data_IF_526001946132
#
_entry.id   IF_526001946132
#
_cell.length_a   1.000
_cell.length_b   1.000
_cell.length_c   1.000
_cell.angle_alpha   90.00
_cell.angle_beta   90.00
_cell.angle_gamma   90.00
#
_symmetry.space_group_name_H-M   'P 1'
#
loop_
_entity.id
_entity.type
_entity.pdbx_description
1 polymer ?
#
# COMPACT_ATOMS: atom_id res chain seq x y z
N UNK A 1 -20.08 12.96 -5.07
CA UNK A 1 -20.16 13.28 -6.20
C UNK A 1 -20.87 14.83 -6.29
N UNK A 2 -21.12 15.23 -5.94
CA UNK A 2 -22.08 16.85 -5.99
C UNK A 2 -21.13 17.67 -4.99
N UNK A 3 -20.21 17.58 -3.99
CA UNK A 3 -19.51 17.45 -3.51
C UNK A 3 -18.16 17.82 -4.09
N UNK A 4 -17.24 16.91 -4.82
CA UNK A 4 -16.15 16.99 -5.68
C UNK A 4 -16.51 17.65 -6.82
N UNK A 5 -17.98 17.91 -7.64
CA UNK A 5 -17.77 18.93 -8.65
C UNK A 5 -17.78 20.25 -8.02
N UNK A 6 -18.29 20.80 -7.10
CA UNK A 6 -18.78 21.66 -6.37
C UNK A 6 -17.42 22.64 -5.93
N UNK A 7 -16.54 21.65 -5.29
CA UNK A 7 -15.23 21.78 -5.41
C UNK A 7 -14.01 22.39 -6.20
N UNK A 8 -14.29 21.44 -7.58
CA UNK A 8 -13.71 21.31 -8.73
C UNK A 8 -12.45 20.69 -8.68
N UNK A 9 -12.51 19.69 -7.62
CA UNK A 9 -11.40 18.21 -6.96
C UNK A 9 -10.97 17.71 -8.73
N UNK A 10 -9.66 16.87 -8.82
CA UNK A 10 -9.69 16.25 -9.97
C UNK A 10 -9.34 15.31 -9.97
N UNK A 11 -11.12 14.60 -9.77
CA UNK A 11 -11.14 13.13 -9.61
C UNK A 11 -11.00 12.46 -10.98
N UNK A 12 -11.03 11.65 -11.04
CA UNK A 12 -10.96 10.78 -12.32
C UNK A 12 -12.17 9.65 -12.49
N UNK A 13 -12.24 8.76 -11.19
CA UNK A 13 -13.16 8.07 -10.80
C UNK A 13 -13.32 8.08 -9.31
N UNK A 14 -14.79 7.51 -8.72
CA UNK A 14 -14.97 6.66 -7.58
C UNK A 14 -15.52 5.59 -7.79
N UNK A 15 -15.72 5.08 -6.65
CA UNK A 15 -16.53 3.55 -6.43
C UNK A 15 -16.78 3.63 -4.89
N UNK A 16 -18.23 3.39 -5.00
CA UNK A 16 -18.62 3.20 -3.75
C UNK A 16 -19.21 2.30 -3.15
N UNK A 17 -19.08 1.37 -2.12
CA UNK A 17 -19.47 -0.01 -1.73
C UNK A 17 -20.28 -0.16 -0.55
N UNK A 18 -21.28 0.17 0.11
CA UNK A 18 -21.49 -0.12 1.33
C UNK A 18 -22.44 -1.46 1.12
N UNK A 19 -22.76 -2.21 1.90
CA UNK A 19 -22.96 -3.57 2.41
C UNK A 19 -22.93 -4.10 1.05
N UNK A 20 -23.72 -4.74 -0.15
CA UNK A 20 -23.86 -5.32 -1.19
C UNK A 20 -24.15 -3.93 -1.95
N UNK A 21 -24.73 -2.88 -1.63
CA UNK A 21 -25.18 -1.83 -2.67
C UNK A 21 -23.68 -0.78 -3.14
N UNK A 22 -23.58 -0.98 -4.60
CA UNK A 22 -22.59 -0.51 -5.62
C UNK A 22 -23.02 0.76 -6.20
N UNK A 23 -22.13 1.89 -6.26
CA UNK A 23 -22.32 2.69 -7.06
C UNK A 23 -20.81 3.82 -7.77
N UNK A 24 -20.66 3.98 -8.66
CA UNK A 24 -19.80 4.65 -10.19
C UNK A 24 -20.08 5.85 -10.01
N UNK A 25 -18.98 6.50 -10.19
CA UNK A 25 -19.19 8.02 -11.66
C UNK A 25 -17.62 8.35 -11.50
N UNK A 26 -17.58 8.70 -12.86
CA UNK A 26 -16.24 8.69 -13.56
C UNK A 26 -16.44 10.01 -14.27
N UNK A 27 -15.21 10.92 -14.55
CA UNK A 27 -15.18 12.58 -14.89
C UNK A 27 -14.62 12.36 -15.86
N UNK A 28 -13.65 11.16 -16.77
CA UNK A 28 -13.14 11.05 -17.50
C UNK A 28 -12.98 9.30 -17.90
N UNK A 29 -12.17 8.79 -19.10
CA UNK A 29 -11.97 7.37 -19.10
C UNK A 29 -11.78 6.55 -18.49
N UNK A 30 -11.63 5.34 -18.87
CA UNK A 30 -11.27 4.18 -17.37
C UNK A 30 -10.07 3.80 -18.21
N UNK A 31 -9.03 4.74 -17.80
CA UNK A 31 -7.74 4.28 -17.87
C UNK A 31 -6.89 4.00 -16.42
N UNK A 32 -6.08 3.12 -16.77
CA UNK A 32 -5.17 2.39 -15.84
C UNK A 32 -4.30 4.06 -15.43
N UNK A 33 -3.90 4.23 -14.40
CA UNK A 33 -3.17 5.54 -13.88
C UNK A 33 -2.03 4.46 -12.26
N UNK A 34 -1.18 5.43 -12.70
CA UNK A 34 -0.26 5.31 -11.64
C UNK A 34 -1.17 5.65 -9.94
N UNK A 35 -0.94 4.40 -9.04
CA UNK A 35 -1.83 4.83 -7.62
C UNK A 35 -1.18 4.69 -6.71
N UNK A 36 0.09 5.15 -7.61
CA UNK A 36 0.99 5.98 -6.56
C UNK A 36 1.53 5.09 -4.98
N UNK A 37 1.52 5.82 -4.00
CA UNK A 37 1.53 4.85 -2.58
C UNK A 37 0.28 4.07 -2.49
N UNK A 38 -0.71 4.39 -2.93
CA UNK A 38 -1.35 2.94 -2.67
C UNK A 38 -0.72 1.53 -2.97
N UNK A 39 -0.52 1.55 -3.89
CA UNK A 39 1.13 0.10 -4.30
C UNK A 39 1.87 -0.32 -3.16
N UNK A 40 1.77 0.37 -2.05
CA UNK A 40 2.09 0.14 -0.88
C UNK A 40 1.10 -1.04 -0.30
N UNK A 41 0.29 -0.76 -0.06
CA UNK A 41 -0.95 -1.82 0.15
C UNK A 41 -1.32 -2.99 -0.31
N UNK A 42 -0.97 -2.85 -1.30
CA UNK A 42 -0.88 -4.19 -2.48
C UNK A 42 0.50 -5.10 -2.21
N UNK A 43 1.44 -4.41 -1.74
CA UNK A 43 2.22 -4.99 -1.60
C UNK A 43 2.42 -5.34 -0.33
N UNK A 44 1.89 -5.00 1.12
CA UNK A 44 1.41 -5.80 1.98
C UNK A 44 0.90 -6.64 1.93
N UNK A 45 -0.19 -6.89 0.70
CA UNK A 45 -1.28 -7.86 0.78
C UNK A 45 -0.54 -9.06 -0.19
N UNK A 46 0.89 -8.99 -0.75
CA UNK A 46 2.12 -9.80 -1.19
C UNK A 46 2.44 -10.36 -0.28
N UNK A 47 3.11 -9.91 0.73
CA UNK A 47 3.44 -10.28 2.18
C UNK A 47 2.48 -10.51 3.20
N UNK A 48 1.49 -10.57 3.09
CA UNK A 48 0.41 -11.24 4.09
C UNK A 48 -0.14 -13.10 3.40
N UNK A 49 -0.21 -12.86 1.77
CA UNK A 49 -0.27 -14.05 1.51
C UNK A 49 1.00 -14.90 1.44
N UNK A 50 2.23 -14.48 1.10
CA UNK A 50 3.17 -14.95 1.65
C UNK A 50 3.38 -15.80 3.19
N UNK A 51 2.67 -15.09 3.95
CA UNK A 51 2.64 -15.38 5.13
C UNK A 51 1.78 -16.60 5.60
N UNK A 52 0.10 -16.76 5.16
CA UNK A 52 -0.43 -17.84 4.79
C UNK A 52 0.21 -18.60 3.93
N UNK A 53 1.15 -18.59 3.37
CA UNK A 53 1.52 -19.71 2.51
C UNK A 53 2.95 -19.88 3.50
N UNK A 54 3.27 -19.68 4.47
CA UNK A 54 4.34 -19.97 5.57
C UNK A 54 5.50 -19.68 4.95
N UNK A 55 5.88 -18.67 3.62
CA UNK A 55 6.70 -18.59 3.23
C UNK A 55 7.90 -17.48 4.21
N UNK A 56 7.27 -16.53 4.84
CA UNK A 56 7.44 -15.68 5.69
C UNK A 56 6.91 -15.33 6.61
N UNK A 57 7.36 -14.18 7.34
CA UNK A 57 6.21 -13.94 8.45
C UNK A 57 6.97 -12.22 9.25
N UNK A 58 5.86 -11.30 9.71
CA UNK A 58 6.40 -9.98 9.81
C UNK A 58 7.57 -9.84 10.85
N UNK A 59 8.26 -11.08 11.59
CA UNK A 59 9.15 -11.28 12.36
C UNK A 59 10.15 -11.81 11.06
N UNK A 60 10.19 -12.19 10.01
CA UNK A 60 10.89 -12.28 9.43
C UNK A 60 12.55 -11.16 9.04
N UNK A 61 13.74 -11.53 9.27
CA UNK A 61 14.56 -10.54 9.50
C UNK A 61 15.16 -10.36 7.47
N UNK A 62 15.78 -8.78 7.55
CA UNK A 62 16.43 -8.92 6.28
C UNK A 62 17.20 -9.70 6.13
N UNK A 63 17.84 -9.79 6.61
CA UNK A 63 19.66 -10.72 7.29
C UNK A 63 19.15 -12.11 6.83
N UNK A 64 18.37 -12.85 6.82
CA UNK A 64 17.83 -14.16 7.02
C UNK A 64 17.32 -14.05 5.09
N UNK A 65 17.04 -13.34 4.47
CA UNK A 65 16.67 -13.48 3.11
C UNK A 65 17.49 -12.27 1.78
N UNK A 66 18.31 -11.56 2.55
CA UNK A 66 19.26 -10.61 1.75
C UNK A 66 20.77 -10.64 2.08
N UNK A 67 20.65 -12.31 2.52
CA UNK A 67 22.15 -12.45 3.12
C UNK A 67 23.25 -11.83 2.55
N UNK A 68 23.11 -11.94 1.20
CA UNK A 68 24.19 -11.29 -0.13
C UNK A 68 24.72 -10.00 -0.16
N UNK A 69 23.88 -9.13 0.29
CA UNK A 69 23.90 -7.85 0.45
C UNK A 69 24.27 -7.77 1.83
N UNK A 70 25.99 -6.27 1.97
CA UNK A 70 26.50 -5.68 2.94
C UNK A 70 25.01 -5.06 3.82
N UNK A 71 25.40 -5.19 5.04
CA UNK A 71 24.53 -4.80 5.78
C UNK A 71 25.41 -3.42 7.13
N UNK A 72 24.71 -2.46 7.41
CA UNK A 72 25.01 -1.56 8.04
C UNK A 72 24.90 -2.09 9.71
N UNK A 73 25.65 -1.33 10.98
CA UNK A 73 24.92 -1.85 11.82
C UNK A 73 23.78 -1.68 12.74
N UNK A 74 23.24 -2.63 13.54
CA UNK A 74 21.60 -2.62 13.68
C UNK A 74 20.74 -3.25 12.64
N UNK A 75 21.09 -3.58 11.25
CA UNK A 75 20.52 -3.60 10.39
C UNK A 75 19.57 -5.58 10.46
N UNK A 76 20.88 -5.71 10.95
CA UNK A 76 20.79 -7.13 10.96
C UNK A 76 19.47 -7.49 11.85
N UNK A 77 18.63 -6.97 12.65
CA UNK A 77 17.60 -5.96 13.44
C UNK A 77 16.21 -6.15 12.45
N UNK A 78 16.01 -5.63 11.70
CA UNK A 78 15.44 -5.06 10.64
C UNK A 78 14.44 -6.56 10.41
N UNK A 79 13.17 -6.22 10.52
CA UNK A 79 12.20 -7.18 10.00
C UNK A 79 11.21 -6.45 8.80
N UNK A 80 10.79 -7.60 8.14
CA UNK A 80 9.62 -7.27 7.71
C UNK A 80 8.76 -6.42 7.66
N UNK A 81 8.07 -6.64 9.21
CA UNK A 81 7.27 -5.47 9.92
C UNK A 81 7.72 -4.07 9.53
N UNK A 82 8.81 -4.04 10.55
CA UNK A 82 9.57 -2.53 10.51
C UNK A 82 9.88 -1.76 9.05
N UNK A 83 10.06 -2.82 7.77
CA UNK A 83 9.92 -2.00 6.79
C UNK A 83 8.65 -1.27 6.23
N UNK A 84 7.32 -2.74 6.55
CA UNK A 84 5.87 -2.28 5.97
C UNK A 84 5.73 -1.26 7.28
N UNK A 85 6.05 -0.99 8.34
CA UNK A 85 5.25 0.04 9.19
C UNK A 85 6.24 1.15 9.28
N UNK A 86 7.15 1.38 8.49
CA UNK A 86 7.70 2.44 8.01
C UNK A 86 8.94 2.69 9.71
N UNK A 87 9.28 2.13 9.97
CA UNK A 87 10.46 1.99 11.38
C UNK A 87 11.60 0.99 11.59
N UNK A 88 12.39 1.20 10.23
CA UNK A 88 13.52 0.00 10.04
C UNK A 88 14.46 0.46 10.92
N UNK A 89 14.47 2.27 11.32
CA UNK A 89 15.39 2.93 12.17
C UNK A 89 16.83 3.54 11.18
N UNK A 90 16.39 3.29 9.83
CA UNK A 90 17.66 3.29 8.70
C UNK A 90 17.17 4.74 8.15
N UNK A 91 18.01 5.27 8.49
CA UNK A 91 17.79 7.19 7.52
C UNK A 91 17.96 7.11 6.32
N UNK A 92 16.95 6.67 5.28
CA UNK A 92 17.19 6.48 4.13
C UNK A 92 15.61 6.66 3.49
N UNK A 93 15.34 8.35 3.29
CA UNK A 93 14.02 8.82 2.41
C UNK A 93 14.41 8.99 1.42
N UNK A 94 13.77 7.86 0.18
CA UNK A 94 13.38 7.53 -1.07
C UNK A 94 12.50 7.18 -1.90
N UNK A 95 11.83 8.23 -2.69
CA UNK A 95 10.64 8.26 -3.44
C UNK A 95 10.59 7.39 -5.00
N UNK A 96 10.30 6.83 -5.35
CA UNK A 96 10.27 6.10 -6.53
C UNK A 96 10.05 7.02 -7.97
N UNK A 97 9.29 7.98 -8.08
CA UNK A 97 9.67 9.05 -8.47
C UNK A 97 10.75 10.25 -8.35
N UNK A 98 11.73 10.01 -7.52
CA UNK A 98 12.84 10.49 -7.66
C UNK A 98 14.15 9.38 -8.40
N UNK A 99 15.06 10.27 -9.06
CA UNK A 99 15.90 9.41 -9.60
C UNK A 99 16.72 8.73 -8.36
N UNK A 100 17.36 7.74 -8.80
CA UNK A 100 18.17 6.73 -8.27
C UNK A 100 19.40 6.63 -8.77
N UNK A 101 20.58 7.45 -8.08
CA UNK A 101 21.88 7.27 -8.63
C UNK A 101 22.38 6.21 -8.02
N UNK A 102 21.85 5.44 -7.84
CA UNK A 102 22.70 4.31 -7.09
C UNK A 102 21.92 2.73 -7.80
N UNK A 103 23.06 1.95 -8.25
CA UNK A 103 22.35 0.90 -8.89
C UNK A 103 21.83 -0.06 -8.32
N UNK A 104 21.69 -0.82 -6.89
CA UNK A 104 20.60 -0.75 -6.15
C UNK A 104 20.25 -0.42 -4.92
N UNK A 105 18.80 0.30 -5.47
CA UNK A 105 18.23 1.09 -3.72
C UNK A 105 18.33 0.15 -2.98
N UNK A 106 18.28 -0.73 -2.54
CA UNK A 106 17.94 -1.78 -1.43
C UNK A 106 19.75 -1.89 -0.82
N UNK A 107 20.44 -2.62 -1.44
CA UNK A 107 22.06 -2.40 -1.11
C UNK A 107 22.05 -0.74 -1.02
N UNK A 108 21.63 0.03 -1.03
CA UNK A 108 22.19 1.33 -0.61
C UNK A 108 21.50 2.00 0.70
N UNK A 109 20.33 1.05 0.67
CA UNK A 109 19.29 1.88 2.18
C UNK A 109 20.20 0.83 3.27
N UNK A 110 19.77 -0.67 3.00
CA UNK A 110 20.93 -1.58 4.19
C UNK A 110 21.95 -1.32 4.61
N UNK A 111 22.64 -0.98 3.48
CA UNK A 111 24.43 -0.42 4.05
C UNK A 111 24.59 0.58 5.16
N UNK A 112 23.51 1.55 5.29
CA UNK A 112 23.77 2.57 6.31
C UNK A 112 23.41 2.17 7.51
N UNK A 113 23.38 2.81 8.92
CA UNK A 113 23.28 1.66 10.17
C UNK A 113 21.50 2.46 10.28
N UNK A 114 20.77 1.19 11.29
CA UNK A 114 19.93 1.61 11.39
C UNK A 114 20.19 2.27 12.87
N UNK A 115 19.70 3.10 13.63
CA UNK A 115 19.84 3.72 14.59
C UNK A 115 18.24 3.49 15.67
N UNK A 116 17.63 1.87 15.16
CA UNK A 116 17.12 1.67 16.20
C UNK A 116 15.54 0.62 15.55
N UNK A 117 15.58 -0.54 15.12
CA UNK A 117 14.49 -1.34 14.52
C UNK A 117 13.18 -1.23 15.35
N UNK A 118 12.35 -0.62 14.82
CA UNK A 118 11.18 -0.38 15.78
C UNK A 118 10.86 0.74 16.18
N UNK A 119 11.98 1.56 16.07
CA UNK A 119 11.71 2.56 17.20
C UNK A 119 11.88 3.85 15.50
N UNK A 120 11.10 5.22 15.95
CA UNK A 120 11.11 6.05 14.99
C UNK A 120 10.06 6.04 13.97
N UNK A 121 9.79 6.83 12.77
CA UNK A 121 9.56 6.92 11.66
C UNK A 121 9.70 7.28 10.50
N UNK A 122 9.98 7.13 9.41
CA UNK A 122 10.45 7.66 8.46
C UNK A 122 9.85 6.76 6.91
N UNK A 123 8.95 7.84 6.81
CA UNK A 123 8.04 7.10 5.37
C UNK A 123 8.99 7.36 4.27
N UNK A 124 8.75 6.17 2.93
CA UNK A 124 10.08 6.14 2.13
C UNK A 124 9.26 4.92 0.91
N UNK A 125 9.48 4.67 0.07
CA UNK A 125 9.42 4.35 -0.87
C UNK A 125 10.33 3.08 -0.78
N UNK A 126 11.50 2.69 -0.60
CA UNK A 126 12.95 2.35 -0.32
C UNK A 126 12.12 1.06 0.71
N UNK A 127 11.58 1.35 2.19
CA UNK A 127 11.03 0.49 2.62
C UNK A 127 10.22 -0.59 2.46
N UNK A 128 9.19 -0.36 1.51
CA UNK A 128 8.53 -1.17 0.54
C UNK A 128 8.94 -1.68 -0.39
N UNK A 129 9.98 -1.36 -1.11
CA UNK A 129 11.39 -1.85 -1.93
C UNK A 129 12.04 -2.69 -1.28
N UNK A 130 12.53 -2.55 -0.41
CA UNK A 130 13.00 -3.70 0.67
C UNK A 130 12.41 -4.84 0.92
N UNK A 131 11.36 -4.83 1.49
CA UNK A 131 10.18 -5.72 1.66
C UNK A 131 10.08 -6.71 0.44
N UNK A 132 9.53 -5.99 -1.02
CA UNK A 132 9.47 -6.58 -2.09
C UNK A 132 10.74 -7.45 -2.37
N UNK A 133 12.00 -6.78 -2.16
CA UNK A 133 13.39 -7.58 -2.07
C UNK A 133 13.46 -8.98 -1.27
N UNK A 134 12.65 -8.97 -0.41
CA UNK A 134 13.19 -10.43 0.74
C UNK A 134 11.82 -10.53 0.06
N UNK A 135 10.54 -10.42 -0.19
CA UNK A 135 9.94 -11.73 -0.60
C UNK A 135 9.99 -12.04 -2.77
N UNK A 136 10.67 -10.89 -3.24
CA UNK A 136 11.19 -11.32 -4.43
C UNK A 136 12.52 -12.29 -4.29
N UNK A 137 13.20 -12.63 -3.40
CA UNK A 137 14.33 -13.79 -3.20
C UNK A 137 14.05 -15.20 -2.97
N UNK A 138 12.54 -15.35 -2.82
CA UNK A 138 12.03 -16.64 -2.21
C UNK A 138 10.60 -16.83 -3.45
N UNK A 139 10.03 -15.94 -3.98
CA UNK A 139 9.25 -16.31 -4.97
C UNK A 139 9.45 -15.80 -6.24
N UNK A 140 10.49 -15.01 -6.43
CA UNK A 140 11.00 -14.63 -7.59
C UNK A 140 10.50 -13.51 -8.17
N UNK A 141 9.55 -13.34 -9.29
CA UNK A 141 9.19 -12.03 -9.69
C UNK A 141 7.92 -11.79 -9.02
N UNK A 142 7.70 -10.54 -8.25
CA UNK A 142 6.27 -10.88 -7.36
C UNK A 142 5.03 -10.86 -7.85
N UNK A 143 5.18 -9.69 -9.07
CA UNK A 143 4.17 -9.16 -9.46
C UNK A 143 3.60 -10.62 -10.18
N UNK A 144 4.61 -11.17 -11.14
CA UNK A 144 3.93 -12.64 -11.70
C UNK A 144 3.54 -13.28 -10.64
N UNK A 145 4.28 -13.68 -9.65
CA UNK A 145 3.90 -14.60 -8.25
C UNK A 145 1.97 -13.87 -8.20
N UNK A 146 2.16 -13.03 -7.86
CA UNK A 146 0.71 -12.40 -7.52
C UNK A 146 -0.38 -12.50 -8.63
N UNK A 147 -0.22 -12.54 -10.32
CA UNK A 147 -1.28 -13.05 -11.22
C UNK A 147 -1.64 -14.03 -10.73
N UNK A 148 -1.56 -15.18 -10.23
CA UNK A 148 -2.88 -16.53 -10.24
C UNK A 148 -3.24 -16.00 -8.56
N UNK A 149 -2.96 -15.34 -7.69
CA UNK A 149 -3.01 -15.10 -6.49
C UNK A 149 -3.94 -14.02 -6.22
N UNK A 150 -3.72 -13.04 -6.55
CA UNK A 150 -4.47 -11.52 -6.47
C UNK A 150 -5.05 -10.97 -7.85
N UNK A 151 -4.44 -10.93 -9.00
CA UNK A 151 -4.79 -10.25 -9.51
C UNK A 151 -5.92 -11.12 -10.92
N UNK A 152 -6.01 -12.18 -11.09
CA UNK A 152 -6.73 -12.63 -11.97
C UNK A 152 -8.09 -12.90 -11.59
N UNK A 153 -8.02 -13.46 -10.19
CA UNK A 153 -9.26 -13.83 -9.27
C UNK A 153 -10.24 -12.27 -8.78
N UNK A 154 -9.20 -11.36 -8.98
CA UNK A 154 -10.31 -9.97 -9.03
C UNK A 154 -10.30 -9.56 -10.44
N UNK A 155 -9.98 -9.80 -11.53
CA UNK A 155 -10.17 -9.50 -12.79
C UNK A 155 -9.25 -8.66 -13.73
N UNK A 156 -7.75 -8.45 -12.72
CA UNK A 156 -7.19 -7.59 -13.34
C UNK A 156 -5.82 -8.06 -14.07
N UNK A 157 -5.84 -8.14 -15.59
CA UNK A 157 -5.01 -8.83 -16.23
C UNK A 157 -3.83 -7.76 -16.39
N UNK A 158 -3.11 -8.70 -16.41
CA UNK A 158 -1.61 -7.66 -17.05
C UNK A 158 -1.50 -6.25 -16.25
N UNK A 159 -2.08 -6.23 -15.41
CA UNK A 159 -1.45 -4.91 -14.86
C UNK A 159 0.15 -4.27 -14.60
N UNK A 160 0.26 -3.25 -14.78
CA UNK A 160 2.14 -2.97 -15.08
C UNK A 160 2.15 -2.15 -13.47
N UNK A 161 3.23 -2.58 -13.42
CA UNK A 161 3.90 -2.29 -12.03
C UNK A 161 5.79 -1.62 -12.34
N UNK A 162 5.82 -0.41 -12.02
CA UNK A 162 7.40 -0.15 -12.15
C UNK A 162 8.05 -0.75 -12.06
N UNK A 163 9.07 -1.03 -12.95
CA UNK A 163 10.44 -1.67 -12.09
C UNK A 163 11.59 -0.55 -12.34
N UNK A 164 12.51 -1.33 -11.17
CA UNK A 164 14.18 -0.38 -11.12
C UNK A 164 15.05 -0.99 -11.99
N UNK A 165 16.36 -0.69 -12.52
CA UNK A 165 17.06 -0.74 -13.67
C UNK A 165 17.41 -2.45 -13.43
N UNK A 166 17.23 -2.90 -12.45
CA UNK A 166 17.60 -4.38 -11.66
C UNK A 166 16.49 -5.43 -12.23
N UNK A 167 15.28 -4.50 -12.67
CA UNK A 167 14.23 -5.60 -12.99
C UNK A 167 12.83 -6.19 -11.60
N UNK A 168 13.60 -5.56 -10.17
CA UNK A 168 12.43 -5.35 -9.23
C UNK A 168 10.97 -4.06 -9.29
N UNK A 169 10.14 -4.76 -9.46
CA UNK A 169 9.03 -3.93 -9.02
C UNK A 169 9.55 -2.94 -7.75
N UNK A 170 9.36 -1.38 -7.98
CA UNK A 170 9.33 -0.46 -7.34
C UNK A 170 8.65 -1.15 -5.78
N UNK A 171 6.86 -1.30 -5.61
CA UNK A 171 6.41 -1.60 -4.72
C UNK A 171 5.66 -1.10 -4.07
N UNK A 172 6.71 0.89 -3.62
CA UNK A 172 6.30 1.16 -2.73
C UNK A 172 5.33 2.47 -3.81
N UNK A 173 5.37 2.81 -5.33
CA UNK A 173 4.63 3.11 -6.15
C UNK A 173 4.61 2.70 -7.36
N UNK A 174 3.99 2.84 -8.66
CA UNK A 174 4.18 2.43 -10.08
C UNK A 174 3.44 1.48 -10.10
N UNK A 175 2.09 0.81 -9.39
CA UNK A 175 1.37 -0.46 -9.94
C UNK A 175 0.12 0.97 -10.78
N UNK A 176 0.01 0.70 -12.27
CA UNK A 176 -0.92 0.97 -12.61
C UNK A 176 -2.56 0.37 -12.66
N UNK A 177 -3.44 0.72 -12.01
CA UNK A 177 -4.49 0.30 -12.14
C UNK A 177 -5.66 0.88 -12.31
N UNK A 178 -7.14 0.57 -12.98
CA UNK A 178 -8.36 1.42 -13.11
C UNK A 178 -8.92 1.55 -11.57
N UNK A 179 -10.01 2.58 -11.41
CA UNK A 179 -10.61 3.10 -10.68
C UNK A 179 -11.67 1.64 -10.02
N UNK A 180 -11.71 1.17 -11.15
CA UNK A 180 -12.88 -0.22 -10.66
C UNK A 180 -11.91 -1.43 -9.95
N UNK A 181 -11.02 -1.65 -10.67
CA UNK A 181 -9.59 -2.65 -10.51
C UNK A 181 -9.31 -2.27 -9.19
N UNK A 182 -9.21 -1.01 -8.94
CA UNK A 182 -8.75 -0.76 -7.44
C UNK A 182 -9.74 -0.60 -6.33
N UNK A 183 -10.70 -0.51 -6.72
CA UNK A 183 -11.84 -1.31 -5.65
C UNK A 183 -12.29 -2.25 -5.49
N UNK A 184 -11.44 -3.41 -6.44
CA UNK A 184 -11.99 -4.85 -6.18
C UNK A 184 -11.09 -4.79 -5.01
N UNK A 185 -9.73 -4.49 -5.18
CA UNK A 185 -9.10 -4.61 -4.05
C UNK A 185 -9.77 -3.76 -2.52
N UNK A 186 -9.94 -2.69 -2.71
CA UNK A 186 -10.83 -2.48 -1.91
C UNK A 186 -11.76 -3.30 -0.83
N UNK A 187 -12.92 -3.72 -1.64
CA UNK A 187 -14.00 -4.60 -1.50
C UNK A 187 -12.60 -6.34 -1.02
N UNK A 188 -11.77 -6.66 -1.17
CA UNK A 188 -10.97 -7.77 -0.22
C UNK A 188 -10.13 -6.74 0.57
N UNK A 189 -9.90 -5.88 1.05
CA UNK A 189 -9.78 -5.46 2.64
C UNK A 189 -10.75 -4.99 3.28
N UNK A 190 -11.78 -4.73 2.80
CA UNK A 190 -13.47 -4.51 3.73
C UNK A 190 -13.82 -5.73 3.91
N UNK A 191 -13.53 -6.99 3.17
CA UNK A 191 -13.99 -8.14 3.28
C UNK A 191 -13.11 -9.28 3.82
N UNK A 192 -12.02 -8.67 4.83
CA UNK A 192 -10.80 -9.39 5.31
C UNK A 192 -10.75 -10.51 4.99
N UNK A 193 -10.00 -10.19 3.40
CA UNK A 193 -9.23 -11.02 2.17
C UNK A 193 -10.30 -11.95 1.65
N UNK A 194 -11.48 -11.69 2.28
CA UNK A 194 -12.43 -12.63 0.88
C UNK A 194 -12.61 -11.80 -0.03
N UNK A 195 -12.96 -13.01 -1.45
CA UNK A 195 -13.07 -12.48 -2.36
C UNK A 195 -14.59 -13.47 -3.02
N UNK A 196 -15.61 -13.23 -3.03
CA UNK A 196 -16.73 -14.37 -3.56
C UNK A 196 -16.65 -15.72 -2.93
N UNK A 197 -16.13 -15.84 -1.67
CA UNK A 197 -16.30 -16.71 -0.50
C UNK A 197 -14.81 -17.38 -0.98
N UNK A 198 -14.26 -17.06 -1.50
CA UNK A 198 -12.08 -17.85 -1.22
C UNK A 198 -11.48 -16.60 -0.76
N UNK A 199 -10.86 -17.37 0.21
CA UNK A 199 -10.06 -16.77 0.93
C UNK A 199 -8.55 -16.05 0.16
N UNK A 200 -8.41 -15.03 -0.35
CA UNK A 200 -7.23 -14.78 -1.16
C UNK A 200 -5.87 -14.55 0.33
N UNK A 201 -6.46 -13.37 0.90
CA UNK A 201 -5.11 -13.28 2.26
C UNK A 201 -6.07 -13.48 3.61
N UNK A 202 -5.32 -13.80 3.97
CA UNK A 202 -5.78 -14.38 5.74
C UNK A 202 -6.53 -13.28 6.25
N UNK A 203 -7.38 -13.39 6.85
CA UNK A 203 -8.14 -12.29 8.01
C UNK A 203 -7.40 -11.66 8.79
N UNK A 204 -6.76 -12.69 9.46
CA UNK A 204 -5.95 -11.93 11.16
C UNK A 204 -4.51 -10.78 10.07
N UNK A 205 -4.16 -11.11 8.62
CA UNK A 205 -3.39 -10.53 8.19
C UNK A 205 -4.19 -8.90 8.13
N UNK A 206 -5.19 -8.73 7.43
CA UNK A 206 -5.76 -7.88 7.23
C UNK A 206 -6.26 -7.14 8.69
N UNK A 207 -6.74 -7.76 9.24
CA UNK A 207 -6.89 -6.57 10.90
C UNK A 207 -5.46 -6.46 11.05
N UNK A 208 -4.75 -7.10 11.28
CA UNK A 208 -3.15 -6.29 11.88
C UNK A 208 -2.68 -5.33 10.43
N UNK A 209 -2.94 -5.41 9.45
CA UNK A 209 -2.54 -3.96 8.77
C UNK A 209 -2.97 -2.91 9.31
N UNK A 210 -4.48 -2.73 9.96
CA UNK A 210 -4.27 -1.66 10.42
C UNK A 210 -4.86 -1.44 12.42
N UNK A 211 -4.49 -2.39 12.91
CA UNK A 211 -4.53 -2.37 14.52
C UNK A 211 -3.23 -2.20 15.38
N UNK A 212 -1.89 -2.29 15.16
CA UNK A 212 -0.69 -1.50 15.85
C UNK A 212 -0.11 -0.43 15.26
N UNK A 213 -1.12 0.64 15.67
CA UNK A 213 -0.37 2.17 14.82
C UNK A 213 0.76 3.07 15.05
N UNK A 214 1.75 3.11 14.64
CA UNK A 214 2.65 3.79 14.83
C UNK A 214 2.37 4.98 14.35
N UNK A 215 2.98 5.86 16.16
CA UNK A 215 2.68 7.30 15.66
C UNK A 215 3.55 8.24 14.51
N UNK A 216 3.09 8.78 13.56
CA UNK A 216 4.15 9.37 12.57
C UNK A 216 5.00 10.37 12.89
N UNK A 217 4.95 11.43 13.96
CA UNK A 217 5.03 12.44 14.50
C UNK A 217 4.59 13.53 13.43
N UNK A 218 3.68 13.50 12.94
CA UNK A 218 2.75 13.71 11.77
C UNK A 218 1.59 14.40 12.24
N UNK A 219 0.69 15.43 12.00
CA UNK A 219 -0.58 15.86 12.58
C UNK A 219 -1.61 15.56 11.57
N UNK A 220 -2.88 15.47 11.94
CA UNK A 220 -4.67 15.08 11.33
C UNK A 220 -4.34 13.82 11.33
N UNK A 221 -5.15 13.46 9.97
CA UNK A 221 -5.22 12.05 9.38
C UNK A 221 -3.89 11.24 8.86
N UNK A 222 -2.90 12.11 9.28
CA UNK A 222 -1.75 11.37 8.97
C UNK A 222 -0.52 11.33 10.13
N UNK A 223 -1.16 11.06 11.42
CA UNK A 223 -0.64 11.13 12.50
C UNK A 223 -0.50 9.79 12.96
N UNK A 224 -1.09 8.64 12.32
CA UNK A 224 -1.14 7.33 12.51
C UNK A 224 -0.92 6.43 11.24
N UNK A 225 0.67 5.17 11.60
CA UNK A 225 0.48 4.24 10.40
C UNK A 225 0.69 2.84 10.81
N UNK A 226 -0.13 2.27 10.00
CA UNK A 226 -0.09 0.78 10.19
C UNK A 226 0.87 -0.11 9.23
N UNK A 227 0.89 -1.34 8.88
CA UNK A 227 1.11 -2.14 7.96
C UNK A 227 0.85 -1.96 6.44
N UNK A 228 1.53 -0.22 5.46
CA UNK A 228 1.01 -0.10 4.65
C UNK A 228 -0.42 0.55 4.60
N UNK A 229 -0.36 0.96 5.47
CA UNK A 229 -1.94 1.56 6.07
C UNK A 229 -2.24 3.34 6.70
N UNK A 230 -2.72 4.07 6.60
CA UNK A 230 -3.32 5.19 7.69
C UNK A 230 -4.59 5.06 8.19
N UNK A 231 -4.20 5.38 9.26
CA UNK A 231 -5.49 5.76 10.07
C UNK A 231 -6.35 6.64 9.40
N UNK A 232 -7.87 6.85 10.09
CA UNK A 232 -8.77 7.84 9.42
C UNK A 232 -8.72 8.41 8.30
N UNK A 233 -9.52 9.14 7.49
CA UNK A 233 -10.25 10.27 8.74
C UNK A 233 -11.54 9.35 9.64
N UNK A 234 -11.77 9.66 10.87
CA UNK A 234 -12.72 8.91 11.34
C UNK A 234 -12.70 7.61 11.90
N UNK A 235 -13.22 7.19 11.73
CA UNK A 235 -13.02 5.30 12.80
C UNK A 235 -12.69 4.24 11.18
N UNK A 236 -12.44 4.97 10.19
CA UNK A 236 -11.79 4.31 9.17
C UNK A 236 -10.34 4.11 8.73
N UNK A 237 -10.12 3.61 8.14
CA UNK A 237 -8.40 3.81 7.75
C UNK A 237 -8.48 3.55 6.12
N UNK A 238 -7.19 3.95 5.48
CA UNK A 238 -6.71 3.83 4.13
C UNK A 238 -5.71 3.57 3.78
N UNK A 239 -5.69 2.99 2.02
CA UNK A 239 -4.47 3.06 1.72
C UNK A 239 -4.30 4.62 1.12
N UNK A 240 -3.59 5.20 0.27
CA UNK A 240 -3.04 6.57 0.32
C UNK A 240 -2.26 6.96 -0.29
N UNK A 241 -2.58 7.55 -1.49
CA UNK A 241 -1.47 7.60 -2.61
C UNK A 241 -1.52 9.44 -3.79
N UNK A 242 -0.46 9.63 -3.43
CA UNK A 242 0.18 11.06 -4.39
C UNK A 242 -1.23 11.46 -5.35
N UNK A 243 -1.45 12.44 -5.29
CA UNK A 243 -2.78 13.09 -5.78
C UNK A 243 -4.04 12.67 -5.81
N UNK A 244 -4.20 12.33 -4.58
CA UNK A 244 -5.75 11.73 -4.24
C UNK A 244 -5.81 10.62 -4.54
N UNK A 245 -5.25 9.48 -4.81
CA UNK A 245 -5.46 7.74 -4.97
C UNK A 245 -5.54 7.47 -3.16
N UNK A 246 -6.99 7.10 -3.38
CA UNK A 246 -7.77 6.61 -2.22
C UNK A 246 -8.54 4.79 -2.42
N UNK A 247 -8.15 4.13 -1.15
CA UNK A 247 -8.91 3.01 -0.66
C UNK A 247 -9.31 3.61 0.84
N UNK A 248 -10.49 4.09 1.08
CA UNK A 248 -11.16 4.55 2.09
C UNK A 248 -11.80 3.14 2.96
N UNK A 249 -11.49 2.77 3.69
CA UNK A 249 -12.52 1.53 4.23
C UNK A 249 -12.56 1.74 5.25
N UNK A 250 -14.72 2.08 6.15
CA UNK A 250 -14.92 1.48 6.89
C UNK A 250 -15.22 0.78 7.49
N UNK A 251 -15.53 0.24 8.45
CA UNK A 251 -15.87 -1.70 8.79
C UNK A 251 -17.22 -1.69 9.43
N UNK A 252 -17.42 -0.66 10.12
CA UNK A 252 -18.05 -0.33 11.10
C UNK A 252 -19.54 0.18 10.37
N UNK A 253 -19.32 0.83 8.91
CA UNK A 253 -20.93 1.12 7.84
C UNK A 253 -20.42 -0.02 6.82
N UNK A 254 -19.71 -0.96 6.73
CA UNK A 254 -19.52 -2.35 5.98
C UNK A 254 -19.33 -1.42 4.54
N UNK A 255 -18.21 -0.65 4.39
CA UNK A 255 -18.28 0.44 3.60
C UNK A 255 -16.62 0.42 3.30
N UNK A 256 -16.43 0.64 1.66
CA UNK A 256 -15.16 0.98 0.98
C UNK A 256 -15.29 2.06 -0.10
N UNK A 257 -14.75 3.16 0.00
CA UNK A 257 -15.10 4.33 -1.07
C UNK A 257 -13.53 4.13 -1.35
N UNK A 258 -13.37 4.14 -3.16
CA UNK A 258 -12.15 4.09 -4.28
C UNK A 258 -12.09 5.08 -4.93
N UNK A 259 -11.44 5.92 -4.77
CA UNK A 259 -10.72 7.34 -5.42
C UNK A 259 -9.84 7.14 -6.27
N UNK A 260 -9.32 7.64 -7.64
CA UNK A 260 -8.53 7.90 -8.24
C UNK A 260 -8.68 9.36 -9.24
N UNK A 261 -7.13 9.95 -8.69
CA UNK A 261 -7.76 11.50 -9.54
C UNK A 261 -6.17 11.41 -9.72
N UNK A 262 -5.93 13.18 -10.05
CA UNK A 262 -4.69 13.74 -10.03
C UNK A 262 -5.19 15.28 -9.54
N UNK A 263 -4.99 15.41 -7.93
CA UNK A 263 -5.96 16.72 -7.44
C UNK A 263 -3.78 16.81 -6.42
N UNK A 264 -4.01 17.92 -7.16
CA UNK A 264 -2.61 18.78 -6.45
C UNK A 264 -2.44 18.97 -5.36
N UNK A 265 -3.47 19.99 -5.26
CA UNK A 265 -3.75 20.90 -4.09
C UNK A 265 -3.98 20.60 -2.88
N UNK A 266 -5.51 19.63 -3.00
CA UNK A 266 -6.40 19.81 -2.07
C UNK A 266 -6.97 18.19 -2.31
N UNK A 267 -5.90 16.93 -2.61
CA UNK A 267 -5.88 15.91 -2.52
C UNK A 267 -6.59 15.16 -1.09
N UNK A 268 -6.30 16.38 -0.31
CA UNK A 268 -6.83 15.39 1.20
C UNK A 268 -8.58 15.53 1.32
N UNK A 269 -8.45 16.91 0.54
CA UNK A 269 -10.47 16.80 0.53
C UNK A 269 -10.93 15.56 -0.11
N UNK A 270 -10.49 14.59 -0.97
CA UNK A 270 -11.23 13.27 -1.38
C UNK A 270 -11.17 12.46 -0.25
N UNK A 271 -10.58 12.17 0.45
CA UNK A 271 -10.27 11.33 1.68
C UNK A 271 -11.81 11.88 2.39
N UNK A 272 -11.95 13.13 2.85
CA UNK A 272 -12.66 13.82 3.43
C UNK A 272 -14.20 13.97 3.32
N UNK A 273 -13.86 14.10 2.02
CA UNK A 273 -15.59 13.59 1.55
C UNK A 273 -15.48 12.43 1.34
N UNK A 274 -15.04 11.17 1.48
CA UNK A 274 -15.09 9.97 1.17
C UNK A 274 -15.72 9.73 2.52
N UNK A 275 -15.31 9.87 4.29
CA UNK A 275 -15.35 9.73 5.27
C UNK A 275 -17.00 10.40 5.40
N UNK A 276 -17.54 11.29 5.00
CA UNK A 276 -18.70 12.03 5.72
C UNK A 276 -19.52 11.20 4.75
N UNK A 277 -19.76 10.88 3.46
CA UNK A 277 -20.20 9.62 3.11
C UNK A 277 -21.07 8.55 3.80
N UNK A 278 -20.14 8.26 3.95
CA UNK A 278 -19.97 7.26 5.00
C UNK A 278 -20.39 7.20 6.71
N UNK A 279 -20.50 8.70 6.90
CA UNK A 279 -21.36 8.67 8.39
C UNK A 279 -22.22 9.18 8.48
N UNK A 280 -22.73 9.62 7.08
CA UNK A 280 -24.65 10.21 6.77
C UNK A 280 -25.68 9.41 6.71
#
# INVERSE_FOLDING_TARGET
>A
MSAIDAEGLGAYGVHVLIGDDEAQHRWRSDDRVNIYSVSKGVSALAAGMAADAGILTLDTRVAELLHTMQLGDGVEHVTLRHLLTMTSGIDFAWFGSQEAPWPDIAQEMLRRPSLGAGEGYQYSDASTYVAMRMLGAVVGDVRDWLMPRLFEPLGIHNPQWHRCPLGWIIGGTGLELRTEELARIGRVLRDRGSWHGDQLVGAEWIDAMHADWVRTGWDGDSSQYGIAAWAGPGYGWRLDGLYGQYVYVDRAHDAVVTITAHEENHDHRLVQIASTVLAG
#
